data_IF_695646159429
#
_entry.id   IF_695646159429
#
_cell.length_a   1.000
_cell.length_b   1.000
_cell.length_c   1.000
_cell.angle_alpha   90.00
_cell.angle_beta   90.00
_cell.angle_gamma   90.00
#
_symmetry.space_group_name_H-M   'P 1'
#
loop_
_entity.id
_entity.type
_entity.pdbx_description
1 polymer ?
#
# COMPACT_ATOMS: atom_id res chain seq x y z
N UNK A 1 -28.65 43.45 31.94
CA UNK A 1 -28.89 42.67 31.02
C UNK A 1 -27.30 41.83 30.94
N UNK A 2 -28.15 40.29 30.57
CA UNK A 2 -27.31 39.13 30.50
C UNK A 2 -25.56 38.82 29.97
N UNK A 3 -24.82 38.83 31.53
CA UNK A 3 -24.22 37.68 31.77
C UNK A 3 -23.12 36.83 30.70
N UNK A 4 -22.71 37.40 30.10
CA UNK A 4 -21.74 37.47 28.35
C UNK A 4 -20.84 36.37 28.62
N UNK A 5 -20.46 36.19 30.31
CA UNK A 5 -19.43 35.47 30.89
C UNK A 5 -19.32 33.93 30.74
N UNK A 6 -20.72 33.43 30.31
CA UNK A 6 -20.67 31.74 31.37
C UNK A 6 -20.42 31.11 29.75
N UNK A 7 -20.68 31.23 28.53
CA UNK A 7 -20.66 30.83 27.09
C UNK A 7 -19.70 30.44 26.59
N UNK A 8 -18.12 31.02 26.53
CA UNK A 8 -16.87 30.63 26.70
C UNK A 8 -16.30 29.44 26.71
N UNK A 9 -17.14 29.02 28.13
CA UNK A 9 -15.96 27.90 29.05
C UNK A 9 -16.71 26.84 28.68
N UNK A 10 -17.35 26.36 27.58
CA UNK A 10 -18.30 25.16 27.08
C UNK A 10 -18.23 24.62 26.29
N UNK A 11 -17.22 25.57 25.31
CA UNK A 11 -16.95 25.38 23.49
C UNK A 11 -15.57 25.24 22.91
N UNK A 12 -14.90 23.97 23.73
CA UNK A 12 -13.09 23.94 23.21
C UNK A 12 -12.90 22.68 23.78
N UNK A 13 -13.27 21.87 24.79
CA UNK A 13 -13.08 20.36 25.20
C UNK A 13 -12.87 19.29 24.48
N UNK A 14 -12.94 19.53 23.29
CA UNK A 14 -13.17 18.32 22.37
C UNK A 14 -11.91 17.88 21.08
N UNK A 15 -10.91 18.17 20.96
CA UNK A 15 -9.91 18.05 19.90
C UNK A 15 -8.37 17.36 20.53
N UNK A 16 -8.79 16.44 21.56
CA UNK A 16 -7.63 16.23 22.02
C UNK A 16 -7.80 14.45 21.39
N UNK A 17 -8.62 13.97 20.88
CA UNK A 17 -8.58 12.51 20.23
C UNK A 17 -8.58 11.70 18.64
N UNK A 18 -7.52 13.03 17.86
CA UNK A 18 -7.77 12.34 16.19
C UNK A 18 -6.61 12.04 16.16
N UNK A 19 -5.46 12.08 17.09
CA UNK A 19 -3.96 11.82 16.52
C UNK A 19 -3.62 10.12 16.98
N UNK A 20 -4.54 9.17 17.36
CA UNK A 20 -4.40 7.59 17.56
C UNK A 20 -5.08 6.61 16.08
N UNK A 21 -5.25 7.60 15.27
CA UNK A 21 -5.59 6.83 14.14
C UNK A 21 -3.78 5.94 13.77
N UNK A 22 -3.51 4.75 13.76
CA UNK A 22 -2.37 4.22 13.29
C UNK A 22 -2.40 4.48 11.96
N UNK A 23 -0.99 4.97 11.09
CA UNK A 23 -1.13 5.48 10.18
C UNK A 23 -1.11 4.13 8.77
N UNK A 24 -2.03 3.46 8.32
CA UNK A 24 -3.07 2.71 7.48
C UNK A 24 -1.76 2.76 6.08
N UNK A 25 -1.46 4.33 6.24
CA UNK A 25 -0.38 4.21 4.82
C UNK A 25 0.42 3.76 4.95
N UNK A 26 1.03 2.89 6.15
CA UNK A 26 1.97 1.80 5.81
C UNK A 26 1.66 0.64 5.55
N UNK A 27 0.93 0.75 4.12
CA UNK A 27 0.42 0.07 3.22
C UNK A 27 1.77 -0.65 2.94
N UNK A 28 1.93 -1.90 3.45
CA UNK A 28 2.88 -3.36 3.04
C UNK A 28 4.26 -2.52 2.46
N UNK A 29 5.76 -2.72 3.00
CA UNK A 29 6.65 -2.42 2.17
C UNK A 29 6.60 -3.17 0.19
N UNK A 30 6.71 -2.53 -0.18
CA UNK A 30 6.33 -3.05 -1.67
C UNK A 30 7.31 -2.11 -2.66
N UNK A 31 8.03 -3.08 -3.20
CA UNK A 31 8.40 -4.58 -3.34
C UNK A 31 8.73 -4.93 -2.11
N UNK A 32 8.93 -5.98 -1.95
CA UNK A 32 9.25 -6.70 -0.48
C UNK A 32 11.00 -7.08 -0.39
N UNK A 33 11.77 -6.89 0.34
CA UNK A 33 13.34 -7.20 -0.08
C UNK A 33 13.69 -8.51 0.18
N UNK A 34 12.70 -9.73 0.80
CA UNK A 34 12.88 -10.87 0.93
C UNK A 34 12.74 -11.30 -0.55
N UNK A 35 13.10 -11.35 -1.09
CA UNK A 35 12.44 -11.26 -2.97
C UNK A 35 13.43 -11.02 -3.49
N UNK A 36 14.40 -10.18 -3.06
CA UNK A 36 15.44 -9.62 -4.21
C UNK A 36 16.27 -10.69 -5.10
N UNK A 37 16.68 -11.47 -4.14
CA UNK A 37 17.03 -12.35 -5.26
C UNK A 37 16.80 -13.48 -5.73
N UNK A 38 15.34 -12.93 -6.26
CA UNK A 38 14.89 -13.97 -7.16
C UNK A 38 13.97 -13.29 -8.22
N UNK A 39 14.35 -11.56 -8.41
CA UNK A 39 14.06 -11.13 -9.70
C UNK A 39 14.77 -11.18 -10.90
N UNK A 40 13.35 -11.68 -11.87
CA UNK A 40 13.93 -11.66 -13.27
C UNK A 40 14.88 -13.04 -13.64
N UNK A 41 14.80 -13.81 -12.99
CA UNK A 41 15.71 -15.29 -13.19
C UNK A 41 14.18 -15.93 -13.94
N UNK A 42 12.99 -15.63 -13.86
CA UNK A 42 11.87 -16.50 -14.59
C UNK A 42 11.54 -18.09 -13.99
N UNK A 43 12.30 -18.02 -12.83
CA UNK A 43 12.12 -19.35 -12.04
C UNK A 43 10.81 -19.43 -11.00
N UNK A 44 9.66 -18.65 -11.27
CA UNK A 44 8.70 -18.26 -10.20
C UNK A 44 8.66 -18.56 -8.87
N UNK A 45 10.00 -17.40 -8.69
CA UNK A 45 10.28 -17.91 -6.99
C UNK A 45 9.85 -16.75 -6.09
N UNK A 46 9.48 -15.85 -7.23
CA UNK A 46 8.89 -14.60 -6.23
C UNK A 46 7.88 -14.70 -5.76
N UNK A 47 7.29 -14.42 -4.47
CA UNK A 47 6.00 -14.26 -3.76
C UNK A 47 5.52 -13.16 -3.91
N UNK A 48 4.14 -13.24 -3.40
CA UNK A 48 3.31 -11.88 -3.55
C UNK A 48 3.66 -10.99 -2.65
N UNK A 49 3.70 -10.15 -3.39
CA UNK A 49 4.67 -8.35 -3.14
C UNK A 49 5.85 -8.47 -3.36
N UNK A 50 6.44 -9.77 -3.66
CA UNK A 50 7.82 -9.30 -4.72
C UNK A 50 7.94 -8.49 -5.36
N UNK A 51 9.25 -8.19 -6.01
CA UNK A 51 9.42 -7.32 -7.15
C UNK A 51 9.51 -8.37 -8.23
N UNK A 52 8.98 -8.26 -9.82
CA UNK A 52 9.32 -9.01 -10.85
C UNK A 52 9.45 -8.03 -12.35
N UNK A 53 9.66 -8.19 -12.76
CA UNK A 53 10.11 -8.50 -14.57
C UNK A 53 9.48 -8.62 -15.60
N UNK A 54 8.69 -10.21 -14.83
CA UNK A 54 7.40 -10.43 -15.80
C UNK A 54 6.67 -11.47 -14.86
N UNK A 55 5.85 -12.28 -15.70
CA UNK A 55 4.89 -13.04 -14.75
C UNK A 55 5.50 -14.39 -14.35
N UNK A 56 6.58 -14.45 -15.34
CA UNK A 56 7.26 -16.03 -14.88
C UNK A 56 8.42 -16.10 -13.66
N UNK A 57 8.54 -14.68 -12.99
CA UNK A 57 8.91 -14.47 -11.95
C UNK A 57 8.64 -14.61 -10.58
N UNK A 58 6.72 -14.72 -10.56
CA UNK A 58 5.85 -15.05 -9.75
C UNK A 58 5.41 -16.50 -9.29
N UNK A 59 5.46 -16.69 -8.43
CA UNK A 59 4.71 -18.43 -8.42
C UNK A 59 2.91 -18.12 -8.47
N UNK A 60 2.27 -17.14 -8.35
CA UNK A 60 1.45 -16.87 -8.91
C UNK A 60 0.81 -16.38 -10.34
N UNK A 61 2.18 -16.41 -10.95
CA UNK A 61 2.08 -16.15 -12.52
C UNK A 61 1.24 -14.57 -13.07
N UNK A 62 1.10 -14.03 -12.03
CA UNK A 62 0.92 -12.62 -11.92
C UNK A 62 1.73 -11.58 -11.86
N UNK A 63 2.52 -10.83 -12.50
CA UNK A 63 3.24 -9.80 -12.30
C UNK A 63 2.42 -8.61 -12.57
N UNK A 64 2.44 -7.76 -11.71
CA UNK A 64 1.10 -6.68 -11.83
C UNK A 64 2.46 -5.39 -11.32
N UNK A 65 1.12 -4.31 -12.46
CA UNK A 65 1.89 -3.14 -12.17
C UNK A 65 1.65 -2.29 -11.62
N UNK A 66 2.29 -1.18 -10.63
CA UNK A 66 2.04 -0.61 -9.54
C UNK A 66 2.39 0.42 -9.47
N UNK A 67 2.03 1.27 -9.76
CA UNK A 67 1.99 2.91 -9.82
C UNK A 67 2.59 3.12 -7.80
N UNK A 68 4.12 3.47 -7.79
CA UNK A 68 4.49 4.01 -6.22
C UNK A 68 5.69 5.13 -6.81
N UNK A 69 5.41 6.20 -5.72
CA UNK A 69 6.16 7.44 -5.79
C UNK A 69 6.48 8.00 -7.11
N UNK A 70 5.91 8.08 -7.95
CA UNK A 70 5.65 8.53 -9.10
C UNK A 70 6.66 7.57 -10.18
N UNK A 71 6.83 6.46 -9.83
CA UNK A 71 7.43 5.39 -10.85
C UNK A 71 6.43 4.12 -10.84
N UNK A 72 6.33 3.16 -11.61
CA UNK A 72 6.15 2.10 -12.08
C UNK A 72 6.85 1.28 -11.94
N UNK A 73 6.64 0.65 -10.66
CA UNK A 73 7.56 -1.05 -10.79
C UNK A 73 6.24 -2.38 -10.76
N UNK A 74 6.94 -3.41 -11.15
CA UNK A 74 6.06 -4.86 -11.48
C UNK A 74 6.17 -5.78 -10.10
N UNK A 75 5.20 -5.78 -9.34
CA UNK A 75 4.83 -6.54 -8.37
C UNK A 75 4.08 -7.87 -8.39
N UNK A 76 4.72 -9.02 -8.29
CA UNK A 76 3.54 -10.41 -8.12
C UNK A 76 2.45 -10.01 -6.88
N UNK A 77 1.18 -10.55 -7.56
CA UNK A 77 0.08 -10.48 -7.30
C UNK A 77 -0.54 -11.87 -7.58
N UNK A 78 -1.15 -11.77 -6.62
CA UNK A 78 -2.76 -12.93 -7.00
C UNK A 78 -3.39 -12.46 -8.39
N UNK A 79 -3.66 -13.39 -8.98
CA UNK A 79 -4.23 -13.17 -10.47
C UNK A 79 -5.86 -12.44 -9.84
N UNK A 80 -6.49 -13.44 -9.03
CA UNK A 80 -7.63 -12.22 -8.41
C UNK A 80 -7.89 -10.56 -7.99
N UNK A 81 -6.31 -10.61 -7.57
CA UNK A 81 -5.67 -9.15 -6.81
C UNK A 81 -4.73 -8.28 -8.01
N UNK A 82 -4.93 -8.76 -9.06
CA UNK A 82 -4.10 -8.11 -9.90
C UNK A 82 -4.75 -6.35 -10.31
N UNK A 83 -6.13 -6.08 -9.46
CA UNK A 83 -6.00 -4.93 -10.13
C UNK A 83 -6.67 -4.20 -8.77
N UNK A 84 -6.09 -4.81 -7.63
CA UNK A 84 -6.49 -4.28 -6.08
C UNK A 84 -5.71 -3.61 -5.64
N UNK A 85 -5.46 -3.32 -4.40
CA UNK A 85 -4.29 -2.29 -3.76
C UNK A 85 -3.85 -0.95 -4.57
N UNK A 86 -4.18 -0.61 -5.41
CA UNK A 86 -3.69 0.24 -6.92
C UNK A 86 -2.61 -0.41 -7.70
N UNK A 87 -3.05 -1.44 -7.93
CA UNK A 87 -2.51 -1.83 -9.12
C UNK A 87 -3.03 -2.32 -10.22
N UNK A 88 -2.40 -2.28 -11.13
CA UNK A 88 -3.19 -1.73 -12.85
C UNK A 88 -3.73 -3.17 -13.98
N UNK A 89 -3.34 -4.49 -13.20
CA UNK A 89 -3.38 -5.62 -13.84
C UNK A 89 -2.26 -6.35 -13.86
N UNK A 90 -2.54 -7.73 -13.96
CA UNK A 90 -1.34 -8.01 -14.61
C UNK A 90 -0.31 -8.32 -15.99
N UNK A 91 0.72 -8.29 -16.14
CA UNK A 91 1.38 -8.16 -17.36
C UNK A 91 2.42 -7.01 -17.72
N UNK A 92 3.39 -7.07 -16.38
CA UNK A 92 4.58 -6.13 -16.57
C UNK A 92 5.46 -6.95 -17.36
#
# INVERSE_FOLDING_TARGET
>A
MVQFTKIVSALALTIAAVHAAPDLSQRQVLPDPAGEKNIGNGAGGQFIGGQCNGAADCASGCCATLPRGGQTIGVCSGVGAQTQAGKQGCGF
#
